data_IF_399633790719
#
_entry.id   IF_399633790719
#
_cell.length_a   1.000
_cell.length_b   1.000
_cell.length_c   1.000
_cell.angle_alpha   90.00
_cell.angle_beta   90.00
_cell.angle_gamma   90.00
#
_symmetry.space_group_name_H-M   'P 1'
#
loop_
_entity.id
_entity.type
_entity.pdbx_description
1 polymer ?
#
# COMPACT_ATOMS: atom_id res chain seq x y z
N UNK A 1 -10.80 -4.88 0.39
CA UNK A 1 -10.82 -5.20 -0.42
C UNK A 1 -9.05 -5.32 -0.81
N UNK A 2 -8.46 -6.51 -1.37
CA UNK A 2 -6.89 -6.91 -1.86
C UNK A 2 -6.67 -6.46 -3.05
N UNK A 3 -6.03 -5.87 -3.65
CA UNK A 3 -4.98 -5.17 -4.76
C UNK A 3 -4.00 -5.60 -5.21
N UNK A 4 -3.49 -6.31 -6.17
CA UNK A 4 -2.31 -7.13 -6.42
C UNK A 4 -2.04 -7.25 -7.72
N UNK A 5 -0.51 -6.52 -8.35
CA UNK A 5 -0.40 -7.12 -9.36
C UNK A 5 0.93 -7.94 -9.85
N UNK A 6 1.15 -8.83 -10.47
CA UNK A 6 2.25 -10.33 -10.98
C UNK A 6 3.05 -9.62 -11.60
N UNK A 7 4.36 -9.35 -11.51
CA UNK A 7 4.91 -9.56 -12.86
C UNK A 7 5.98 -10.31 -12.66
N UNK A 8 6.90 -11.02 -14.00
CA UNK A 8 8.13 -11.78 -13.88
C UNK A 8 8.88 -11.25 -14.78
N UNK A 9 10.27 -11.45 -14.69
CA UNK A 9 11.30 -10.69 -15.71
C UNK A 9 12.69 -11.24 -14.85
N UNK A 10 13.44 -11.11 -15.45
CA UNK A 10 14.84 -10.63 -15.40
C UNK A 10 15.30 -9.52 -14.24
N UNK A 11 16.39 -9.82 -13.42
CA UNK A 11 17.24 -8.85 -12.53
C UNK A 11 16.68 -7.05 -13.77
N UNK A 12 17.35 -6.52 -14.26
CA UNK A 12 17.16 -5.53 -15.04
C UNK A 12 15.95 -5.53 -14.95
N UNK A 13 15.09 -5.96 -15.27
CA UNK A 13 13.25 -5.44 -15.07
C UNK A 13 13.18 -5.37 -14.43
N UNK A 14 13.13 -6.45 -12.65
CA UNK A 14 12.76 -5.79 -11.68
C UNK A 14 13.49 -4.29 -10.96
N UNK A 15 14.69 -4.03 -11.44
CA UNK A 15 15.46 -2.81 -11.42
C UNK A 15 14.83 -1.31 -11.51
N UNK A 16 14.57 -1.75 -13.50
CA UNK A 16 13.80 -0.66 -14.03
C UNK A 16 12.42 -0.35 -12.79
N UNK A 17 12.13 -1.89 -12.74
CA UNK A 17 10.23 -1.62 -11.98
C UNK A 17 10.88 -0.90 -10.51
N UNK A 18 11.36 -1.25 -10.08
CA UNK A 18 11.61 -0.76 -8.89
C UNK A 18 12.00 0.90 -8.78
N UNK A 19 12.63 1.34 -9.75
CA UNK A 19 13.03 2.98 -9.87
C UNK A 19 12.05 3.63 -10.49
N UNK A 20 11.08 2.54 -11.07
CA UNK A 20 9.84 4.05 -11.37
C UNK A 20 8.36 3.32 -10.30
N UNK A 21 8.50 2.44 -10.14
CA UNK A 21 7.22 2.25 -8.54
C UNK A 21 7.60 3.30 -7.28
N UNK A 22 8.98 3.08 -7.09
CA UNK A 22 8.68 4.20 -5.69
C UNK A 22 8.42 5.15 -5.72
N UNK A 23 9.05 5.99 -6.64
CA UNK A 23 9.13 7.80 -7.27
C UNK A 23 7.36 7.91 -7.31
N UNK A 24 6.82 6.77 -7.78
CA UNK A 24 5.42 7.07 -8.30
C UNK A 24 4.60 7.31 -7.04
N UNK A 25 4.69 6.08 -6.15
CA UNK A 25 4.76 5.41 -4.67
C UNK A 25 4.50 7.07 -3.70
N UNK A 26 5.99 7.87 -4.06
CA UNK A 26 5.72 9.05 -3.19
C UNK A 26 5.09 10.43 -3.96
N UNK A 27 5.13 10.06 -4.84
CA UNK A 27 4.75 11.12 -6.20
C UNK A 27 3.03 10.99 -5.78
N UNK A 28 2.49 9.79 -5.39
CA UNK A 28 0.96 9.71 -5.39
C UNK A 28 0.12 9.04 -6.46
N UNK A 29 0.91 8.85 -7.61
CA UNK A 29 0.77 8.38 -9.02
C UNK A 29 0.63 7.12 -9.26
N UNK A 30 1.15 6.04 -8.00
CA UNK A 30 1.29 4.41 -8.21
C UNK A 30 -0.39 4.85 -8.00
N UNK A 31 -0.36 3.81 -9.31
CA UNK A 31 -2.08 2.65 -9.20
C UNK A 31 -2.00 1.54 -9.72
N UNK A 32 -2.33 0.51 -8.51
CA UNK A 32 -2.93 -0.82 -8.77
C UNK A 32 -4.41 -1.54 -9.03
N UNK A 33 -4.24 -1.82 -9.64
CA UNK A 33 -5.77 -2.55 -10.11
C UNK A 33 -6.74 -1.47 -10.08
N UNK A 34 -6.49 -0.13 -10.50
CA UNK A 34 -7.32 0.86 -10.83
C UNK A 34 -7.57 1.48 -9.23
N UNK A 35 -6.81 1.46 -8.40
CA UNK A 35 -6.47 2.30 -7.02
C UNK A 35 -5.53 2.66 -6.74
N UNK A 36 -5.58 4.04 -6.85
CA UNK A 36 -4.42 4.89 -6.19
C UNK A 36 -3.84 4.81 -4.98
N UNK A 37 -2.45 4.47 -4.57
CA UNK A 37 -1.95 3.68 -3.45
C UNK A 37 -1.40 5.56 -2.52
N UNK A 38 -1.92 5.67 -1.63
CA UNK A 38 -1.81 6.71 -0.74
C UNK A 38 -1.13 6.78 0.36
N UNK A 39 -0.25 6.78 0.70
CA UNK A 39 0.39 6.99 2.46
C UNK A 39 0.33 7.90 2.57
N UNK A 40 -0.24 7.74 4.28
CA UNK A 40 -0.91 9.03 5.21
C UNK A 40 0.36 9.75 5.83
N UNK A 41 0.33 11.33 5.18
CA UNK A 41 1.38 11.71 5.84
C UNK A 41 1.46 12.34 7.68
N UNK A 42 0.62 11.85 7.93
CA UNK A 42 -0.11 12.86 9.44
C UNK A 42 0.30 11.51 10.86
N UNK A 43 1.13 10.17 10.07
CA UNK A 43 0.80 8.87 11.29
C UNK A 43 2.23 8.26 10.94
N UNK A 44 2.35 7.55 11.45
CA UNK A 44 3.60 6.64 11.87
C UNK A 44 3.32 5.45 10.37
N UNK A 45 4.33 4.61 9.77
CA UNK A 45 4.15 3.57 8.94
C UNK A 45 4.89 2.73 9.70
N UNK A 46 3.98 1.51 9.70
CA UNK A 46 5.03 0.45 10.38
C UNK A 46 5.52 -0.40 8.97
N UNK A 47 7.17 -0.88 9.26
CA UNK A 47 7.47 -1.37 7.54
C UNK A 47 8.69 -2.32 7.86
N UNK A 48 8.54 -3.44 7.19
CA UNK A 48 9.06 -5.00 7.66
C UNK A 48 9.84 -5.35 6.44
N UNK A 49 11.16 -5.69 6.25
CA UNK A 49 11.66 -6.27 5.36
C UNK A 49 11.90 -7.46 6.27
N UNK A 50 11.32 -9.08 5.10
CA UNK A 50 12.02 -9.82 4.80
C UNK A 50 12.53 -10.80 3.98
N UNK A 51 13.72 -11.48 4.47
CA UNK A 51 14.31 -12.38 3.47
C UNK A 51 14.37 -13.85 4.05
N UNK A 52 14.31 -14.78 2.89
CA UNK A 52 14.20 -16.37 3.36
C UNK A 52 14.65 -16.92 1.82
N UNK A 53 15.49 -17.95 2.40
CA UNK A 53 16.38 -18.60 1.26
C UNK A 53 16.40 -20.00 1.94
N UNK A 54 16.31 -20.60 0.82
CA UNK A 54 16.47 -22.07 0.59
C UNK A 54 17.28 -22.82 -0.38
N UNK A 55 16.92 -24.42 -0.33
CA UNK A 55 16.99 -25.24 -1.36
C UNK A 55 16.72 -24.87 -2.85
N UNK A 56 15.41 -24.69 -2.89
CA UNK A 56 14.47 -24.17 -4.36
C UNK A 56 14.76 -22.51 -4.60
N UNK A 57 15.57 -21.98 -3.62
CA UNK A 57 15.88 -20.69 -4.47
C UNK A 57 15.69 -19.54 -2.95
N UNK A 58 14.85 -17.99 -3.24
CA UNK A 58 15.35 -17.05 -2.21
C UNK A 58 14.15 -16.43 -2.48
N UNK A 59 13.62 -15.77 -1.77
CA UNK A 59 12.42 -14.72 -1.96
C UNK A 59 12.57 -14.00 -0.91
N UNK A 60 12.73 -11.92 -1.08
CA UNK A 60 12.36 -11.12 -0.50
C UNK A 60 10.91 -10.58 -0.23
N UNK A 61 10.67 -9.75 1.15
CA UNK A 61 9.27 -8.83 0.89
C UNK A 61 9.78 -8.07 1.64
N UNK A 62 9.35 -6.39 0.73
CA UNK A 62 9.09 -5.24 1.47
C UNK A 62 7.57 -5.36 1.73
N UNK A 63 7.06 -5.13 3.42
CA UNK A 63 5.91 -5.20 3.65
C UNK A 63 5.61 -3.51 4.16
N UNK A 64 4.92 -2.59 3.63
CA UNK A 64 4.71 -1.08 4.44
C UNK A 64 3.20 -1.30 4.51
N UNK A 65 2.68 -0.96 5.77
CA UNK A 65 1.24 -0.99 6.87
C UNK A 65 1.51 0.40 7.58
N UNK A 66 0.08 0.63 7.82
CA UNK A 66 -0.32 1.82 8.41
C UNK A 66 -1.81 1.89 8.82
N UNK A 67 -2.11 1.84 10.19
CA UNK A 67 -3.67 2.14 10.35
C UNK A 67 -4.16 3.08 9.87
N UNK A 68 -5.82 3.09 9.40
CA UNK A 68 -6.46 4.15 9.24
C UNK A 68 -7.06 4.08 11.09
N UNK A 69 -6.93 5.43 11.22
CA UNK A 69 -8.09 6.22 12.33
C UNK A 69 -9.20 5.52 12.05
N UNK A 70 -9.93 4.73 12.88
CA UNK A 70 -10.97 4.82 12.91
C UNK A 70 -11.93 5.94 13.27
N UNK A 71 -12.44 6.42 12.43
CA UNK A 71 -13.05 7.77 12.35
C UNK A 71 -14.27 7.36 13.65
N UNK A 72 -14.10 8.16 14.90
CA UNK A 72 -14.99 7.66 16.06
C UNK A 72 -16.49 7.58 15.66
N UNK A 73 -17.36 7.31 15.79
CA UNK A 73 -18.66 8.19 16.03
C UNK A 73 -19.09 9.41 15.93
N UNK A 74 -19.65 9.07 14.88
CA UNK A 74 -20.76 10.28 14.50
C UNK A 74 -21.79 9.76 14.10
N UNK A 75 -22.37 8.91 15.12
CA UNK A 75 -24.08 8.89 14.43
C UNK A 75 -24.90 9.90 14.61
N UNK A 76 -24.91 11.00 13.59
CA UNK A 76 -25.72 11.99 13.76
C UNK A 76 -27.25 11.32 13.36
N UNK A 77 -27.86 10.82 14.31
CA UNK A 77 -29.23 11.14 14.39
C UNK A 77 -29.65 12.77 14.14
N UNK A 78 -30.30 12.52 13.14
CA UNK A 78 -30.81 13.62 12.41
C UNK A 78 -32.55 13.85 13.16
N UNK A 79 -32.62 14.49 14.68
CA UNK A 79 -34.04 14.95 14.49
C UNK A 79 -34.61 15.60 14.01
N UNK A 80 -35.37 15.17 12.97
CA UNK A 80 -36.59 16.04 12.13
C UNK A 80 -37.22 16.60 12.27
N UNK A 81 -37.40 17.01 13.86
CA UNK A 81 -38.60 18.28 14.29
C UNK A 81 -38.80 19.26 13.12
N UNK A 82 -40.33 19.02 12.36
CA UNK A 82 -40.57 20.52 11.67
C UNK A 82 -42.08 20.07 11.23
N UNK A 83 -43.07 20.46 12.71
CA UNK A 83 -44.30 21.35 12.58
C UNK A 83 -45.50 20.77 11.08
#
# INVERSE_FOLDING_TARGET
MKYQEGFFGSRSDFAEFIKKIIPDLFSKRLVVEGQSVVLPTDRDLEYKIKYDVDDDGGSFTLKVSWENEVAGDDDVEVEVDAD
#
